data_IF_895140551248
#
_entry.id   IF_895140551248
#
_cell.length_a   1.000
_cell.length_b   1.000
_cell.length_c   1.000
_cell.angle_alpha   90.00
_cell.angle_beta   90.00
_cell.angle_gamma   90.00
#
_symmetry.space_group_name_H-M   'P 1'
#
loop_
_entity.id
_entity.type
_entity.pdbx_description
1 polymer ?
#
# COMPACT_ATOMS: atom_id res chain seq x y z
N UNK A 1 -37.91 19.73 33.77
CA UNK A 1 -36.43 19.47 33.57
C UNK A 1 -36.53 17.70 32.81
N UNK A 2 -37.32 17.29 31.99
CA UNK A 2 -37.23 15.84 31.79
C UNK A 2 -36.60 15.56 29.92
N UNK A 3 -36.58 16.70 29.15
CA UNK A 3 -36.61 16.39 27.94
C UNK A 3 -35.41 16.49 27.14
N UNK A 4 -33.96 16.63 28.06
CA UNK A 4 -32.31 16.58 27.96
C UNK A 4 -31.98 15.01 27.94
N UNK A 5 -32.60 14.23 28.60
CA UNK A 5 -32.37 13.20 28.53
C UNK A 5 -32.78 12.07 27.41
N UNK A 6 -33.73 12.18 26.76
CA UNK A 6 -34.02 11.62 25.50
C UNK A 6 -32.98 12.12 24.04
N UNK A 7 -32.99 13.18 24.03
CA UNK A 7 -31.54 14.09 22.80
C UNK A 7 -30.47 13.60 23.44
N UNK A 8 -30.15 13.13 24.38
CA UNK A 8 -28.55 12.79 24.53
C UNK A 8 -28.62 11.28 24.85
N UNK A 9 -29.45 10.85 24.73
CA UNK A 9 -29.31 9.25 24.34
C UNK A 9 -29.61 8.41 22.63
N UNK A 10 -30.23 9.52 22.08
CA UNK A 10 -30.60 9.39 20.69
C UNK A 10 -29.34 10.24 20.16
N UNK A 11 -28.35 11.42 20.77
CA UNK A 11 -27.16 11.31 20.06
C UNK A 11 -25.88 10.49 20.28
N UNK A 12 -26.20 9.58 21.47
CA UNK A 12 -25.23 8.77 22.09
C UNK A 12 -25.66 7.59 20.79
N UNK A 13 -26.51 7.28 20.80
CA UNK A 13 -26.40 6.27 19.61
C UNK A 13 -26.30 6.82 18.36
N UNK A 14 -26.72 7.82 17.90
CA UNK A 14 -26.24 8.27 16.78
C UNK A 14 -24.59 8.31 16.48
N UNK A 15 -23.83 9.18 17.27
CA UNK A 15 -22.53 8.84 17.13
C UNK A 15 -21.82 7.28 17.16
N UNK A 16 -22.30 6.54 17.90
CA UNK A 16 -22.25 4.87 17.55
C UNK A 16 -22.13 4.61 16.48
N UNK A 17 -22.94 4.84 15.69
CA UNK A 17 -23.81 4.47 14.33
C UNK A 17 -22.62 5.36 13.31
N UNK A 18 -22.36 6.35 13.84
CA UNK A 18 -21.20 7.24 12.79
C UNK A 18 -19.91 6.89 12.96
N UNK A 19 -19.83 6.27 14.02
CA UNK A 19 -18.58 5.99 14.36
C UNK A 19 -18.24 4.29 13.67
N UNK A 20 -19.32 3.59 13.13
CA UNK A 20 -19.48 1.99 12.68
C UNK A 20 -19.53 2.29 11.04
N UNK A 21 -20.23 3.27 10.77
CA UNK A 21 -20.46 3.72 9.09
C UNK A 21 -18.75 4.08 8.84
N UNK A 22 -18.35 4.99 9.80
CA UNK A 22 -17.19 5.41 9.52
C UNK A 22 -15.60 4.61 9.26
N UNK A 23 -15.64 3.10 10.52
CA UNK A 23 -14.97 2.19 10.12
C UNK A 23 -14.88 1.84 8.85
N UNK A 24 -16.40 1.16 8.55
CA UNK A 24 -16.62 0.63 7.37
C UNK A 24 -16.18 1.70 6.19
N UNK A 25 -16.71 2.35 5.82
CA UNK A 25 -16.13 3.60 4.47
C UNK A 25 -14.72 3.73 4.80
N UNK A 26 -14.27 4.00 5.79
CA UNK A 26 -12.76 4.18 5.86
C UNK A 26 -11.84 3.24 5.06
N UNK A 27 -12.06 1.68 5.65
CA UNK A 27 -11.61 0.75 4.81
C UNK A 27 -12.20 0.43 3.85
N UNK A 28 -13.25 0.92 3.22
CA UNK A 28 -13.53 0.46 1.69
C UNK A 28 -12.86 1.58 0.77
N UNK A 29 -13.02 3.12 1.34
CA UNK A 29 -12.31 3.55 0.50
C UNK A 29 -10.80 3.26 0.90
N UNK A 30 -10.29 3.08 1.92
CA UNK A 30 -8.89 2.88 1.83
C UNK A 30 -8.57 1.84 0.76
N UNK A 31 -9.09 0.84 0.68
CA UNK A 31 -8.83 -0.37 0.18
C UNK A 31 -9.28 0.16 -1.55
N UNK A 32 -10.08 0.58 -2.14
CA UNK A 32 -10.33 1.22 -3.30
C UNK A 32 -9.33 2.06 -3.65
N UNK A 33 -8.82 2.92 -3.11
CA UNK A 33 -7.13 3.65 -3.14
C UNK A 33 -6.59 2.79 -3.58
N UNK A 34 -5.73 1.73 -2.68
CA UNK A 34 -4.69 0.86 -2.74
C UNK A 34 -4.85 0.22 -3.72
N UNK A 35 -6.29 -0.41 -4.21
CA UNK A 35 -6.93 -0.94 -5.54
C UNK A 35 -6.61 0.11 -6.70
N UNK A 36 -6.94 1.10 -7.05
CA UNK A 36 -6.98 2.03 -8.13
C UNK A 36 -6.13 2.95 -7.99
N UNK A 37 -4.67 2.95 -7.33
CA UNK A 37 -3.58 3.60 -7.71
C UNK A 37 -2.54 2.90 -7.47
N UNK A 38 -2.37 1.65 -6.33
CA UNK A 38 -0.82 1.23 -6.11
C UNK A 38 -1.20 -0.04 -6.96
N UNK A 39 -2.24 -0.98 -7.12
CA UNK A 39 -1.98 -2.04 -8.11
C UNK A 39 -2.10 -1.98 -9.40
N UNK A 40 -2.71 -0.53 -10.04
CA UNK A 40 -2.35 -0.58 -11.77
C UNK A 40 -1.07 -0.08 -11.53
N UNK A 41 -0.33 0.67 -11.01
CA UNK A 41 0.64 1.12 -11.00
C UNK A 41 1.39 0.00 -10.63
N UNK A 42 1.54 -0.89 -10.04
CA UNK A 42 2.17 -2.37 -9.97
C UNK A 42 2.33 -3.06 -10.88
N UNK A 43 1.11 -3.05 -11.52
CA UNK A 43 0.60 -3.71 -12.95
C UNK A 43 1.70 -3.32 -14.22
N UNK A 44 1.29 -2.01 -13.97
CA UNK A 44 2.27 -1.27 -15.25
C UNK A 44 3.76 -1.14 -14.97
N UNK A 45 4.08 -0.76 -14.30
CA UNK A 45 5.47 -1.36 -13.82
C UNK A 45 5.95 -3.20 -14.11
N UNK A 46 5.05 -4.02 -13.72
CA UNK A 46 5.20 -5.13 -14.21
C UNK A 46 5.33 -5.70 -15.83
N UNK A 47 4.67 -4.61 -16.64
CA UNK A 47 3.94 -5.53 -17.74
C UNK A 47 5.21 -4.10 -18.43
N UNK A 48 5.72 -3.50 -18.19
CA UNK A 48 6.45 -2.41 -18.84
C UNK A 48 7.90 -2.34 -18.80
N UNK A 49 8.15 -2.74 -17.73
CA UNK A 49 9.26 -2.77 -17.54
C UNK A 49 10.51 -3.89 -16.76
N UNK A 50 9.41 -5.35 -16.26
CA UNK A 50 9.38 -6.55 -16.02
C UNK A 50 10.99 -6.50 -15.19
N UNK A 51 10.76 -5.56 -13.82
CA UNK A 51 11.90 -5.01 -13.10
C UNK A 51 12.82 -6.38 -12.57
N UNK A 52 11.78 -7.11 -12.16
CA UNK A 52 12.36 -8.68 -11.54
C UNK A 52 12.48 -9.88 -12.49
N UNK A 53 12.99 -9.26 -13.93
CA UNK A 53 12.89 -10.65 -14.93
C UNK A 53 12.23 -11.99 -15.06
N UNK A 54 11.08 -12.00 -14.23
CA UNK A 54 10.47 -12.79 -14.09
C UNK A 54 9.46 -13.50 -15.62
N UNK A 55 10.08 -13.17 -16.53
CA UNK A 55 9.36 -13.10 -17.61
C UNK A 55 10.37 -14.24 -18.49
N UNK A 56 11.33 -14.63 -17.84
CA UNK A 56 12.85 -15.28 -18.43
C UNK A 56 11.98 -16.70 -19.30
N UNK A 57 12.16 -16.25 -20.49
CA UNK A 57 11.91 -17.66 -21.04
C UNK A 57 13.27 -18.66 -21.25
N UNK A 58 14.25 -18.50 -20.43
CA UNK A 58 14.96 -19.59 -20.01
C UNK A 58 15.22 -20.04 -19.05
N UNK A 59 16.56 -21.34 -18.81
CA UNK A 59 16.78 -21.73 -17.86
C UNK A 59 17.35 -21.01 -16.93
N UNK A 60 17.10 -20.90 -15.62
CA UNK A 60 17.74 -20.01 -14.54
C UNK A 60 19.52 -20.10 -14.35
N UNK A 61 19.47 -18.94 -14.96
CA UNK A 61 20.97 -18.53 -15.39
C UNK A 61 22.07 -17.42 -14.53
N UNK A 62 23.00 -17.87 -14.32
CA UNK A 62 23.51 -16.44 -13.30
C UNK A 62 23.80 -15.35 -14.20
N UNK A 63 23.02 -13.79 -13.60
CA UNK A 63 23.08 -12.75 -14.16
C UNK A 63 24.65 -11.87 -13.86
N UNK A 64 25.65 -11.93 -14.85
CA UNK A 64 26.66 -10.73 -14.87
C UNK A 64 26.03 -9.72 -14.54
N UNK A 65 26.70 -9.46 -13.05
CA UNK A 65 26.07 -7.94 -12.05
C UNK A 65 27.55 -6.96 -12.70
N UNK A 66 26.77 -6.32 -13.61
CA UNK A 66 27.95 -4.71 -13.98
C UNK A 66 28.42 -4.45 -12.80
N UNK A 67 29.75 -4.23 -12.89
CA UNK A 67 31.17 -3.95 -11.74
C UNK A 67 30.50 -2.80 -11.47
N UNK A 68 29.31 -2.03 -10.35
CA UNK A 68 29.66 -0.33 -10.04
C UNK A 68 31.34 -0.53 -9.81
N UNK A 69 31.83 0.80 -9.98
CA UNK A 69 33.61 1.20 -9.66
C UNK A 69 34.30 0.19 -9.18
N UNK A 70 35.04 -0.55 -9.43
CA UNK A 70 35.39 -1.62 -8.66
C UNK A 70 36.77 -1.18 -7.33
N UNK A 71 36.29 0.16 -7.06
CA UNK A 71 37.55 1.00 -6.39
C UNK A 71 37.46 0.84 -4.73
N UNK A 72 38.65 0.81 -4.17
CA UNK A 72 38.31 0.17 -2.80
C UNK A 72 37.75 1.43 -1.99
N UNK A 73 37.41 2.52 -2.77
CA UNK A 73 36.66 3.79 -1.84
C UNK A 73 35.14 3.36 -1.42
N UNK A 74 34.46 2.89 -2.90
CA UNK A 74 33.23 2.51 -3.29
C UNK A 74 32.74 1.30 -2.34
N UNK A 75 34.02 0.64 -1.45
CA UNK A 75 33.86 -0.87 -0.39
C UNK A 75 33.88 -0.03 0.67
N UNK A 76 34.22 0.96 1.45
CA UNK A 76 34.42 1.68 2.62
C UNK A 76 33.11 2.38 2.43
N UNK A 77 32.54 2.64 1.73
CA UNK A 77 31.52 2.84 2.15
C UNK A 77 29.59 2.65 2.33
N UNK A 78 30.26 1.16 2.19
CA UNK A 78 29.11 -0.01 2.36
C UNK A 78 29.25 -0.58 3.57
N UNK A 79 29.47 -0.80 4.56
CA UNK A 79 30.38 -1.14 5.61
C UNK A 79 29.94 0.00 6.57
#
# INVERSE_FOLDING_TARGET
MKHMSLLSKFWQGWKRVGGFIGDVLGRLVLTLLYFTLVLPFGLLMRFFRDPLALRRNGPPAWQSRKPDDATMEAARRLS
#
